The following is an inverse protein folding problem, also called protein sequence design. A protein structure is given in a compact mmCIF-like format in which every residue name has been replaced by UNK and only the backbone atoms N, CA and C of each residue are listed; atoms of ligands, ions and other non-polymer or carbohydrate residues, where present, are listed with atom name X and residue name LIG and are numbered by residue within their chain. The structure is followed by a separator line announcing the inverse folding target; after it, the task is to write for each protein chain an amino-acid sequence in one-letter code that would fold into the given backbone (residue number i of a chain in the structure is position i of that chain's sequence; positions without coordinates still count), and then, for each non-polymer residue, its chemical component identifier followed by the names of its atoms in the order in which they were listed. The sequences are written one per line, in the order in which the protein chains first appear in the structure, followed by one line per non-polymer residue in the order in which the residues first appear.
data_IF_768659623530
#
_entry.id   IF_768659623530
#
_cell.length_a   1.000
_cell.length_b   1.000
_cell.length_c   1.000
_cell.angle_alpha   90.00
_cell.angle_beta   90.00
_cell.angle_gamma   90.00
#
_symmetry.space_group_name_H-M   'P 1'
#
loop_
_entity.id
_entity.type
_entity.pdbx_description
1 polymer ?
#
# COMPACT_ATOMS: atom_id res chain seq x y z
N UNK A 1 -26.63 5.34 -24.53
CA UNK A 1 -25.56 5.53 -24.51
C UNK A 1 -24.54 5.96 -23.75
N UNK A 2 -24.26 7.60 -24.17
CA UNK A 2 -23.05 7.69 -22.80
C UNK A 2 -22.74 7.33 -21.68
N UNK A 3 -24.13 7.22 -21.00
CA UNK A 3 -23.99 6.80 -19.50
C UNK A 3 -23.28 5.61 -19.57
N UNK A 4 -23.09 4.55 -20.15
CA UNK A 4 -22.57 3.30 -19.84
C UNK A 4 -21.00 3.29 -20.79
N UNK A 5 -21.17 4.15 -21.78
CA UNK A 5 -19.67 4.38 -22.72
C UNK A 5 -19.04 5.12 -21.63
N UNK A 6 -19.05 5.93 -21.13
CA UNK A 6 -18.20 6.66 -20.17
C UNK A 6 -17.56 5.99 -18.59
N UNK A 7 -18.63 5.16 -18.14
CA UNK A 7 -18.34 3.90 -16.71
C UNK A 7 -17.54 3.06 -17.34
N UNK A 8 -17.91 2.56 -18.27
CA UNK A 8 -16.83 1.22 -18.99
C UNK A 8 -15.87 2.07 -19.25
N UNK A 9 -16.00 2.86 -19.89
CA UNK A 9 -13.98 3.36 -20.64
C UNK A 9 -12.82 3.95 -19.31
N UNK A 10 -13.93 4.29 -18.71
CA UNK A 10 -13.07 4.71 -17.25
C UNK A 10 -13.04 3.29 -16.59
N UNK A 11 -13.52 2.65 -16.27
CA UNK A 11 -13.09 1.26 -16.10
C UNK A 11 -12.02 0.72 -16.53
N UNK A 12 -12.17 0.51 -18.10
CA UNK A 12 -10.44 0.17 -18.88
C UNK A 12 -9.62 1.26 -18.82
N UNK A 13 -10.10 2.34 -18.77
CA UNK A 13 -8.43 3.25 -18.34
C UNK A 13 -8.21 3.42 -17.00
N UNK A 14 -8.48 3.60 -15.93
CA UNK A 14 -7.84 2.93 -14.72
C UNK A 14 -7.43 1.59 -14.70
N UNK A 15 -8.03 0.74 -14.78
CA UNK A 15 -7.38 -0.75 -14.93
C UNK A 15 -6.13 -0.81 -16.33
N UNK A 16 -6.52 0.15 -16.80
CA UNK A 16 -4.82 0.16 -18.24
C UNK A 16 -3.16 1.01 -17.38
N UNK A 17 -4.02 1.82 -16.43
CA UNK A 17 -3.29 3.22 -15.78
C UNK A 17 -2.26 1.92 -14.62
N UNK A 18 -3.09 0.93 -14.47
CA UNK A 18 -3.11 0.35 -12.74
C UNK A 18 -2.39 -1.64 -13.27
N UNK A 19 -2.29 -1.15 -14.41
CA UNK A 19 -2.14 -2.88 -15.45
C UNK A 19 -0.85 -3.44 -14.96
N UNK A 20 0.35 -2.73 -14.38
CA UNK A 20 1.46 -3.60 -13.92
C UNK A 20 0.82 -3.78 -12.58
N UNK A 21 0.31 -3.37 -11.82
CA UNK A 21 -0.27 -4.47 -11.01
C UNK A 21 0.51 -4.54 -9.59
N UNK A 22 1.21 -5.31 -9.70
CA UNK A 22 2.59 -5.39 -8.65
C UNK A 22 3.81 -4.29 -8.31
N UNK A 23 3.30 -3.74 -7.25
CA UNK A 23 4.58 -2.75 -6.98
C UNK A 23 6.45 -3.38 -7.48
N UNK A 24 6.91 -3.17 -8.06
CA UNK A 24 8.52 -3.70 -8.60
C UNK A 24 9.55 -2.77 -8.27
N UNK A 25 10.60 -3.22 -7.94
CA UNK A 25 11.88 -1.92 -7.94
C UNK A 25 11.44 -0.17 -6.77
N UNK A 26 10.67 -0.99 -5.85
CA UNK A 26 10.36 0.54 -5.39
C UNK A 26 11.75 0.90 -4.83
N UNK A 27 12.07 2.57 -5.04
CA UNK A 27 13.36 3.37 -5.11
C UNK A 27 13.01 3.28 -3.45
N UNK A 28 14.86 3.04 -2.82
CA UNK A 28 14.64 3.32 -1.33
C UNK A 28 16.29 3.89 -1.16
N UNK A 29 16.54 4.40 -0.18
CA UNK A 29 18.14 4.65 0.38
C UNK A 29 17.90 4.31 1.80
N UNK A 30 19.45 4.45 2.20
CA UNK A 30 19.89 3.61 3.31
C UNK A 30 20.64 4.88 3.69
N UNK A 31 21.03 4.98 4.61
CA UNK A 31 21.80 5.64 6.12
C UNK A 31 22.44 4.50 6.47
N UNK A 32 23.52 4.33 6.72
CA UNK A 32 24.25 3.58 7.19
C UNK A 32 24.88 4.40 8.01
N UNK A 33 24.71 4.44 9.65
CA UNK A 33 25.59 5.24 10.82
C UNK A 33 26.83 4.60 11.55
N UNK A 34 26.08 2.76 11.45
CA UNK A 34 27.53 1.81 11.79
C UNK A 34 28.61 1.42 11.39
N UNK A 35 28.80 1.10 9.92
CA UNK A 35 29.69 1.28 8.76
C UNK A 35 30.32 -0.25 9.76
N UNK A 36 29.41 -1.08 10.17
CA UNK A 36 29.89 -2.55 10.33
C UNK A 36 29.62 -3.72 9.73
N UNK A 37 30.63 -5.10 9.82
CA UNK A 37 29.46 -6.26 9.17
C UNK A 37 28.41 -6.34 9.25
N UNK A 38 27.79 -6.35 10.24
CA UNK A 38 26.45 -6.45 10.84
C UNK A 38 25.12 -5.38 9.90
N UNK A 39 26.02 -4.17 9.63
CA UNK A 39 25.04 -3.18 9.09
C UNK A 39 25.44 -3.47 7.38
N UNK A 40 26.40 -3.86 6.94
CA UNK A 40 26.79 -4.19 5.79
C UNK A 40 25.36 -5.61 5.28
N UNK A 41 25.68 -6.86 6.35
CA UNK A 41 24.67 -7.92 6.34
C UNK A 41 23.13 -7.49 5.93
N UNK A 42 22.77 -5.98 6.84
CA UNK A 42 21.75 -5.66 6.75
C UNK A 42 20.96 -5.24 5.02
N UNK A 43 21.90 -4.21 4.67
CA UNK A 43 22.01 -3.82 3.54
C UNK A 43 21.78 -4.69 2.41
N UNK A 44 22.88 -5.85 2.39
CA UNK A 44 22.93 -7.08 1.53
C UNK A 44 21.08 -7.72 1.60
N UNK A 45 20.75 -7.91 2.62
CA UNK A 45 19.21 -8.26 2.58
C UNK A 45 18.87 -7.55 1.82
N UNK A 46 18.55 -6.62 2.23
CA UNK A 46 17.18 -4.96 1.31
C UNK A 46 17.99 -5.51 -0.41
N UNK A 47 19.30 -5.17 -0.41
CA UNK A 47 19.66 -5.38 -2.02
C UNK A 47 19.30 -6.58 -2.89
N UNK A 48 18.87 -7.82 -2.05
CA UNK A 48 18.35 -9.14 -2.07
C UNK A 48 17.03 -9.26 -2.49
N UNK A 49 15.94 -8.23 -1.73
CA UNK A 49 14.60 -7.93 -2.46
C UNK A 49 14.83 -7.59 -3.84
N UNK A 50 13.44 -8.85 -4.11
CA UNK A 50 13.30 -8.21 -5.76
C UNK A 50 12.37 -7.19 -5.93
N UNK A 51 11.71 -6.70 -4.62
CA UNK A 51 10.68 -5.13 -4.55
C UNK A 51 11.16 -3.85 -4.01
N UNK A 52 12.60 -4.20 -3.47
CA UNK A 52 13.57 -3.27 -3.34
C UNK A 52 14.22 -2.87 -4.27
N UNK A 53 14.64 -1.40 -4.52
CA UNK A 53 15.72 -1.14 -5.18
C UNK A 53 16.56 0.15 -4.07
N UNK A 54 17.72 -0.26 -4.02
CA UNK A 54 18.38 0.92 -3.61
C UNK A 54 19.37 1.84 -4.50
N UNK A 55 19.21 2.77 -4.51
CA UNK A 55 19.31 4.25 -5.69
C UNK A 55 20.49 4.96 -5.31
N UNK A 56 20.32 5.34 -3.53
CA UNK A 56 21.11 6.39 -2.75
C UNK A 56 21.52 5.73 -1.58
N UNK A 57 22.93 6.03 -1.29
CA UNK A 57 23.10 6.03 0.15
C UNK A 57 23.17 7.40 0.99
N UNK A 58 22.63 7.79 2.33
CA UNK A 58 22.84 8.76 2.27
C UNK A 58 23.63 9.30 3.64
N UNK A 59 24.15 10.41 3.70
CA UNK A 59 25.64 10.81 4.89
C UNK A 59 24.55 10.96 5.68
N UNK A 60 25.21 11.23 7.07
CA UNK A 60 25.00 11.86 8.24
C UNK A 60 24.44 12.90 8.34
N UNK A 61 24.98 14.00 7.51
CA UNK A 61 24.69 15.29 7.23
C UNK A 61 23.40 15.49 7.01
N UNK A 62 22.69 14.88 5.82
CA UNK A 62 21.71 15.02 5.20
C UNK A 62 20.28 14.88 6.15
N UNK A 63 19.60 15.96 6.20
CA UNK A 63 18.53 16.64 6.85
C UNK A 63 17.56 15.42 6.46
N UNK A 64 17.44 14.73 7.13
CA UNK A 64 16.45 12.98 7.02
C UNK A 64 14.88 14.06 6.44
N UNK A 65 14.18 15.18 7.39
CA UNK A 65 13.53 15.88 6.89
C UNK A 65 12.96 16.39 5.36
N UNK A 66 14.71 16.73 4.55
CA UNK A 66 14.42 17.40 3.24
C UNK A 66 14.55 16.10 2.59
N UNK A 67 14.82 15.29 2.62
CA UNK A 67 14.82 13.77 1.61
C UNK A 67 14.17 13.54 0.58
N UNK A 68 13.35 13.40 1.27
CA UNK A 68 11.77 13.61 0.09
C UNK A 68 11.58 14.52 -0.91
N UNK A 69 12.17 15.70 0.01
CA UNK A 69 12.04 17.11 -0.91
C UNK A 69 12.83 16.91 -1.93
N UNK A 70 13.99 16.90 -1.89
CA UNK A 70 15.38 16.33 -2.54
C UNK A 70 15.44 15.65 -3.63
N UNK A 71 15.24 14.40 -3.56
CA UNK A 71 14.99 13.44 -3.69
C UNK A 71 13.25 12.50 -4.60
N UNK A 72 12.77 13.06 -5.16
CA UNK A 72 11.06 12.86 -4.97
C UNK A 72 11.16 11.47 -5.10
N UNK A 73 12.01 10.70 -5.92
CA UNK A 73 12.07 9.47 -6.55
C UNK A 73 11.84 8.23 -5.28
N UNK A 74 13.09 8.96 -4.21
CA UNK A 74 13.04 7.89 -2.87
C UNK A 74 11.74 7.79 -2.69
N UNK A 75 11.15 6.44 -2.10
CA UNK A 75 10.10 6.44 -1.53
C UNK A 75 9.97 5.90 0.29
N UNK A 76 11.17 5.75 0.20
CA UNK A 76 11.56 5.38 1.86
C UNK A 76 12.69 5.43 2.01
N UNK A 77 13.18 5.60 3.31
CA UNK A 77 14.55 5.05 3.67
C UNK A 77 14.67 4.40 4.77
N UNK A 78 15.81 3.76 4.89
CA UNK A 78 15.99 3.01 6.25
C UNK A 78 17.37 3.65 6.89
N UNK A 79 17.43 3.88 8.08
CA UNK A 79 18.81 4.10 8.76
C UNK A 79 18.85 3.38 10.14
N UNK A 80 20.28 2.73 9.66
CA UNK A 80 21.04 2.02 10.60
C UNK A 80 21.79 2.65 11.65
N UNK A 81 21.27 2.72 12.87
CA UNK A 81 22.06 3.33 14.09
C UNK A 81 23.52 3.22 14.18
N UNK A 82 23.96 4.31 15.08
CA UNK A 82 25.64 4.52 15.20
C UNK A 82 25.43 2.96 16.91
N UNK A 83 26.59 2.58 16.73
CA UNK A 83 26.64 1.16 17.60
C UNK A 83 25.41 -0.20 17.47
N UNK A 84 25.21 0.06 15.79
CA UNK A 84 24.15 -1.13 16.17
C UNK A 84 24.78 -2.47 16.19
N UNK A 85 26.12 -2.69 15.47
CA UNK A 85 26.70 -4.43 15.86
C UNK A 85 26.80 -4.11 17.69
N UNK A 86 27.96 -3.64 18.07
CA UNK A 86 28.15 -3.07 19.51
C UNK A 86 27.03 -3.61 20.33
N UNK A 87 25.72 -2.81 20.47
CA UNK A 87 24.94 -3.42 20.78
C UNK A 87 24.11 -4.57 21.26
N UNK A 88 24.01 -5.08 19.77
CA UNK A 88 23.26 -6.13 19.44
C UNK A 88 23.98 -7.44 19.74
N UNK A 89 25.53 -7.14 20.11
CA UNK A 89 26.60 -8.07 20.41
C UNK A 89 26.72 -8.19 21.84
N UNK A 90 26.03 -7.07 22.38
CA UNK A 90 26.32 -6.68 23.80
C UNK A 90 24.86 -7.57 24.75
N UNK A 91 24.20 -8.52 23.55
CA UNK A 91 22.58 -8.23 24.14
C UNK A 91 21.47 -7.39 24.81
N UNK A 92 21.66 -6.13 23.66
CA UNK A 92 21.08 -4.72 23.88
C UNK A 92 19.95 -4.93 22.78
N UNK A 93 18.49 -4.83 22.89
CA UNK A 93 17.52 -4.05 22.12
C UNK A 93 18.24 -2.76 21.36
N UNK A 94 18.60 -3.56 19.39
CA UNK A 94 18.62 -1.96 18.61
C UNK A 94 17.19 -1.84 17.93
N UNK A 95 17.53 -0.83 17.54
CA UNK A 95 15.69 -0.16 15.94
C UNK A 95 16.55 -0.18 14.91
N UNK A 96 15.93 -0.57 13.93
CA UNK A 96 16.05 -0.38 12.54
C UNK A 96 15.24 0.89 12.34
N UNK A 97 15.15 1.92 12.22
CA UNK A 97 14.00 2.65 11.59
C UNK A 97 13.78 3.23 10.08
N UNK A 98 12.72 3.21 9.96
CA UNK A 98 12.05 3.26 8.73
C UNK A 98 11.29 4.38 8.60
N UNK A 99 11.64 5.20 7.87
CA UNK A 99 11.19 6.06 6.71
C UNK A 99 10.38 6.40 5.41
N UNK A 100 9.27 6.20 5.91
CA UNK A 100 8.20 5.99 4.29
C UNK A 100 7.34 7.41 4.07
N UNK A 101 7.30 7.41 2.64
CA UNK A 101 6.69 8.69 2.22
C UNK A 101 5.13 8.24 2.25
N UNK A 102 4.09 8.84 3.20
CA UNK A 102 3.20 8.17 3.69
C UNK A 102 2.17 8.69 2.22
N UNK A 103 2.18 9.71 1.49
CA UNK A 103 1.28 9.90 0.24
C UNK A 103 1.14 8.86 -0.58
N UNK A 104 1.71 7.77 -0.35
CA UNK A 104 1.18 6.21 -0.88
C UNK A 104 1.80 5.20 -0.10
N UNK A 105 0.52 4.83 0.57
CA UNK A 105 0.40 3.71 1.65
C UNK A 105 0.81 2.78 1.11
N UNK A 106 0.65 1.98 -0.38
CA UNK A 106 1.19 0.83 -0.62
C UNK A 106 2.82 0.81 -0.89
N UNK A 107 3.66 2.11 -1.24
CA UNK A 107 4.65 1.79 -1.34
C UNK A 107 5.05 1.60 0.22
N UNK A 108 4.33 2.63 1.37
CA UNK A 108 4.97 2.88 2.56
C UNK A 108 4.91 1.23 3.73
N UNK A 109 3.46 0.59 3.32
CA UNK A 109 3.52 -0.68 3.38
C UNK A 109 4.26 -1.89 3.29
N UNK A 110 4.73 -1.80 1.63
CA UNK A 110 5.37 -2.57 0.83
C UNK A 110 6.91 -2.49 1.92
N UNK A 111 7.30 -1.29 2.12
CA UNK A 111 9.23 -1.15 2.42
C UNK A 111 8.70 -1.56 4.11
N UNK A 112 7.64 -1.28 4.88
CA UNK A 112 7.75 -1.72 6.14
C UNK A 112 7.78 -3.43 6.37
N UNK A 113 6.98 -3.82 5.29
CA UNK A 113 6.84 -5.58 5.24
C UNK A 113 8.61 -5.72 5.08
N UNK A 114 8.99 -5.19 4.38
CA UNK A 114 10.23 -5.94 4.04
C UNK A 114 11.32 -5.77 4.88
N UNK A 115 11.13 -4.60 5.30
CA UNK A 115 12.13 -4.09 6.67
C UNK A 115 11.72 -5.36 8.02
N UNK A 116 10.63 -5.22 8.05
CA UNK A 116 10.21 -6.33 9.25
C UNK A 116 10.43 -7.87 9.14
N UNK A 117 10.43 -8.39 7.58
CA UNK A 117 10.99 -9.63 7.42
C UNK A 117 12.30 -9.75 7.28
N UNK A 118 13.23 -8.65 6.67
CA UNK A 118 14.94 -8.54 7.34
C UNK A 118 15.12 -9.01 8.29
N UNK A 119 14.63 -8.12 9.19
CA UNK A 119 15.23 -8.12 10.75
C UNK A 119 14.17 -8.91 11.64
N UNK A 120 13.25 -9.74 11.01
CA UNK A 120 12.98 -11.05 11.83
C UNK A 120 14.03 -12.19 11.26
N UNK A 121 14.27 -12.14 10.37
CA UNK A 121 14.79 -13.17 9.97
C UNK A 121 16.37 -13.17 10.00
N UNK A 122 17.01 -11.68 10.18
CA UNK A 122 18.66 -11.50 10.72
C UNK A 122 18.50 -11.82 12.55
N UNK A 123 17.17 -11.26 13.36
CA UNK A 123 17.30 -11.76 14.88
C UNK A 123 16.87 -12.74 15.06
N UNK A 124 16.58 -13.61 14.16
CA UNK A 124 16.58 -15.37 14.37
C UNK A 124 17.51 -15.75 14.24
N UNK A 125 18.32 -15.43 12.94
CA UNK A 125 19.96 -15.76 12.49
C UNK A 125 20.84 -15.19 13.68
N UNK A 126 20.75 -14.22 14.37
CA UNK A 126 21.45 -13.90 15.52
C UNK A 126 21.01 -14.84 17.01
N UNK A 127 19.83 -15.01 17.44
CA UNK A 127 19.47 -15.54 18.05
C UNK A 127 20.47 -17.29 17.94
N UNK A 128 20.31 -18.03 17.06
CA UNK A 128 20.29 -19.48 16.42
C UNK A 128 22.24 -19.12 16.71
N UNK A 129 22.85 -17.97 16.36
CA UNK A 129 24.06 -18.07 16.91
C UNK A 129 24.89 -17.72 18.14
N UNK A 130 23.89 -17.36 18.57
CA UNK A 130 24.03 -17.26 19.96
C UNK A 130 24.01 -18.83 20.92
N UNK A 131 22.59 -19.45 20.49
CA UNK A 131 22.39 -20.26 20.99
C UNK A 131 23.57 -21.85 20.40
N UNK A 132 23.69 -21.61 19.31
CA UNK A 132 25.41 -22.60 19.20
C UNK A 132 26.42 -22.37 19.81
N UNK A 133 27.20 -21.08 20.24
CA UNK A 133 27.91 -20.50 21.33
C UNK A 133 27.77 -21.33 22.69
N UNK A 134 26.35 -21.13 22.88
CA UNK A 134 26.34 -21.91 24.29
C UNK A 134 26.08 -23.47 24.14
N UNK A 135 26.56 -23.89 23.32
CA UNK A 135 26.16 -25.50 23.61
C UNK A 135 24.88 -26.56 23.00
N UNK A 136 24.12 -25.24 22.96
CA UNK A 136 22.88 -25.91 22.63
C UNK A 136 22.54 -26.49 21.48
N UNK A 137 22.26 -27.66 20.76
CA UNK A 137 22.22 -28.53 19.84
C UNK A 137 21.16 -27.75 18.83
N UNK A 138 21.87 -27.93 17.60
CA UNK A 138 20.86 -27.15 16.56
C UNK A 138 19.21 -27.03 15.93
N UNK A 139 18.74 -28.71 16.52
CA UNK A 139 17.64 -28.37 16.65
C UNK A 139 16.59 -28.45 17.19
N UNK A 140 17.12 -27.80 19.25
CA UNK A 140 16.60 -27.40 20.08
C UNK A 140 16.83 -25.73 19.93
N UNK A 141 17.65 -25.56 19.33
CA UNK A 141 17.87 -23.98 18.99
C UNK A 141 16.92 -23.74 18.09
N UNK A 142 16.41 -24.14 16.94
CA UNK A 142 15.60 -23.63 16.31
C UNK A 142 14.86 -23.55 17.01
N UNK A 143 13.73 -24.86 17.69
CA UNK A 143 12.61 -24.74 18.13
C UNK A 143 12.61 -23.38 19.19
N UNK A 144 13.59 -22.89 19.80
CA UNK A 144 13.90 -21.76 20.68
C UNK A 144 13.80 -20.52 20.17
N UNK A 145 14.11 -20.63 19.36
CA UNK A 145 14.37 -19.30 17.77
C UNK A 145 12.74 -18.69 17.33
N UNK A 146 12.07 -20.27 17.02
CA UNK A 146 10.90 -20.10 16.40
C UNK A 146 9.82 -21.02 16.92
N UNK A 147 9.66 -20.97 18.27
CA UNK A 147 8.41 -22.02 18.75
C UNK A 147 7.19 -21.33 18.19
N UNK A 148 7.15 -20.84 17.55
CA UNK A 148 5.59 -20.10 16.47
C UNK A 148 5.83 -19.93 15.26
N UNK A 149 5.60 -20.93 14.06
CA UNK A 149 5.81 -20.74 13.11
C UNK A 149 4.89 -19.88 11.97
N UNK A 150 4.65 -19.04 11.68
CA UNK A 150 3.98 -18.05 10.68
C UNK A 150 3.67 -18.26 9.66
N UNK A 151 2.47 -19.00 8.89
CA UNK A 151 2.31 -19.70 7.96
C UNK A 151 1.56 -18.68 6.95
N UNK A 152 2.52 -17.45 6.58
CA UNK A 152 1.46 -16.25 6.07
C UNK A 152 0.98 -16.95 4.54
N UNK A 153 -0.62 -17.40 4.78
CA UNK A 153 -1.31 -17.20 3.13
C UNK A 153 -2.04 -16.34 2.45
N UNK A 154 -1.70 -15.07 1.96
CA UNK A 154 -1.90 -14.01 1.32
C UNK A 154 -3.14 -13.91 1.08
N UNK A 155 -4.18 -13.98 1.23
CA UNK A 155 -5.90 -14.17 0.73
C UNK A 155 -6.17 -13.34 -0.11
N UNK A 156 -6.28 -12.96 -1.47
CA UNK A 156 -6.99 -12.06 -2.65
C UNK A 156 -5.88 -11.25 -3.30
N UNK A 157 -5.09 -10.53 -2.05
CA UNK A 157 -3.77 -9.70 -2.62
C UNK A 157 -2.41 -10.14 -2.24
N UNK A 158 -1.72 -10.96 -2.49
CA UNK A 158 -0.45 -11.44 -2.22
C UNK A 158 0.48 -10.50 -2.69
N UNK A 159 0.71 -9.48 -3.71
CA UNK A 159 1.72 -8.52 -4.17
C UNK A 159 1.43 -7.34 -4.02
N UNK A 160 0.25 -7.12 -3.17
CA UNK A 160 -0.08 -4.95 -2.90
C UNK A 160 -0.35 -4.56 -4.00
N UNK A 161 -1.24 -5.70 -4.90
CA UNK A 161 -1.37 -4.98 -6.18
C UNK A 161 -2.68 -4.57 -6.32
N UNK A 162 -2.15 -2.84 -6.89
CA UNK A 162 -3.25 -1.67 -6.85
C UNK A 162 -4.63 -1.85 -7.38
N UNK A 163 -4.70 -2.42 -8.80
CA UNK A 163 -5.75 -3.32 -9.60
C UNK A 163 -6.72 -4.02 -8.59
N UNK A 164 -6.06 -4.41 -7.84
CA UNK A 164 -7.00 -5.64 -6.78
C UNK A 164 -7.62 -4.37 -5.78
N UNK A 165 -7.00 -3.16 -5.06
CA UNK A 165 -7.29 -2.86 -4.47
C UNK A 165 -8.30 -1.82 -4.33
N UNK A 166 -7.52 -0.63 -5.97
CA UNK A 166 -8.59 -0.15 -5.25
C UNK A 166 -9.39 1.19 -7.15
N UNK A 167 -9.17 -0.23 -7.90
CA UNK A 167 -9.76 0.06 -8.91
C UNK A 167 -11.20 -0.67 -8.53
N UNK A 168 -11.66 -1.40 -7.78
CA UNK A 168 -12.99 -1.92 -7.56
C UNK A 168 -13.82 -0.79 -6.79
N UNK A 169 -12.88 -0.33 -5.58
CA UNK A 169 -13.43 0.70 -4.98
C UNK A 169 -13.73 2.45 -5.93
N UNK A 170 -12.70 2.69 -7.04
CA UNK A 170 -13.13 4.30 -7.71
C UNK A 170 -14.03 3.49 -8.49
N UNK A 171 -14.13 2.33 -9.57
CA UNK A 171 -15.14 2.31 -9.92
C UNK A 171 -16.48 1.97 -9.49
N UNK A 172 -16.50 1.76 -8.01
CA UNK A 172 -17.88 1.80 -7.75
C UNK A 172 -18.70 3.24 -7.11
N UNK A 173 -17.25 4.22 -7.02
CA UNK A 173 -17.58 5.60 -6.44
C UNK A 173 -17.70 5.94 -7.73
N UNK A 174 -17.25 6.04 -8.58
CA UNK A 174 -17.61 6.98 -9.85
C UNK A 174 -18.70 6.56 -10.52
N UNK A 175 -18.94 4.88 -10.27
CA UNK A 175 -20.48 4.58 -10.72
C UNK A 175 -21.65 5.34 -10.01
N UNK A 176 -21.58 5.54 -8.61
CA UNK A 176 -22.09 6.28 -7.17
C UNK A 176 -22.78 7.54 -7.85
N UNK A 177 -21.18 8.40 -8.08
CA UNK A 177 -21.19 9.74 -9.09
C UNK A 177 -22.22 10.08 -10.24
N UNK A 178 -22.02 9.33 -10.97
CA UNK A 178 -22.70 9.02 -12.17
C UNK A 178 -24.73 8.98 -11.76
N UNK A 179 -25.03 7.89 -11.02
CA UNK A 179 -26.52 8.12 -10.54
C UNK A 179 -26.56 9.36 -9.38
N UNK A 180 -25.78 10.39 -8.61
CA UNK A 180 -26.49 11.13 -8.35
C UNK A 180 -26.33 12.57 -9.90
N UNK A 181 -25.33 12.05 -10.59
CA UNK A 181 -25.62 13.29 -11.70
C UNK A 181 -26.68 13.17 -12.07
N UNK A 182 -27.29 12.24 -12.62
CA UNK A 182 -28.46 11.79 -13.49
C UNK A 182 -29.91 12.54 -12.68
N UNK A 183 -29.83 11.74 -11.28
CA UNK A 183 -30.58 12.10 -10.66
C UNK A 183 -30.84 13.58 -10.20
N UNK A 184 -29.97 14.32 -9.95
CA UNK A 184 -30.00 15.61 -9.93
C UNK A 184 -30.33 16.50 -11.33
N UNK A 185 -29.76 16.19 -12.97
CA UNK A 185 -30.32 16.47 -13.97
C UNK A 185 -32.13 16.15 -14.09
N UNK A 186 -32.27 15.06 -13.67
CA UNK A 186 -33.16 14.33 -13.78
C UNK A 186 -34.55 14.96 -12.78
N UNK A 187 -34.10 15.55 -12.15
CA UNK A 187 -34.99 16.29 -11.10
C UNK A 187 -35.46 17.93 -11.93
N UNK A 188 -33.65 18.58 -12.20
CA UNK A 188 -33.65 20.06 -12.65
C UNK A 188 -34.40 20.07 -14.21
N UNK A 189 -34.78 19.16 -14.67
CA UNK A 189 -35.42 19.08 -15.75
C UNK A 189 -36.59 19.14 -15.58
N UNK A 190 -37.22 18.82 -14.50
CA UNK A 190 -39.14 18.72 -14.72
C UNK A 190 -38.75 20.11 -13.86
N UNK A 191 -37.88 20.71 -13.05
CA UNK A 191 -37.82 22.10 -12.84
C UNK A 191 -38.05 23.35 -13.77
N UNK A 192 -37.12 22.94 -14.36
CA UNK A 192 -36.83 23.90 -15.91
C UNK A 192 -38.28 23.68 -16.54
N UNK A 193 -39.23 22.32 -17.29
CA UNK A 193 -40.13 22.21 -17.61
C UNK A 193 -41.54 22.33 -17.06
N UNK A 194 -41.25 22.47 -15.82
CA UNK A 194 -42.51 22.82 -14.90
C UNK A 194 -43.94 21.62 -14.87
N UNK A 195 -43.21 20.58 -14.49
CA UNK A 195 -43.80 18.96 -14.93
C UNK A 195 -43.61 18.61 -14.01
N UNK A 196 -43.14 18.90 -12.84
CA UNK A 196 -42.99 18.49 -11.60
C UNK A 196 -44.46 18.55 -10.83
N UNK A 197 -45.30 19.30 -10.67
CA UNK A 197 -46.20 18.86 -10.23
C UNK A 197 -47.24 18.11 -10.72
N UNK A 198 -47.34 17.47 -12.51
CA UNK A 198 -47.69 16.70 -13.22
C UNK A 198 -47.55 15.10 -12.70
N UNK A 199 -46.10 15.25 -12.64
CA UNK A 199 -45.68 13.84 -12.60
C UNK A 199 -46.08 13.43 -10.89
N UNK A 200 -45.98 14.81 -9.62
CA UNK A 200 -46.08 14.49 -8.53
C UNK A 200 -47.60 13.77 -8.43
N UNK A 201 -48.33 14.11 -9.07
CA UNK A 201 -50.32 13.93 -9.33
C UNK A 201 -49.99 12.15 -9.95
N UNK A 202 -49.31 11.85 -10.74
CA UNK A 202 -49.08 10.72 -11.61
C UNK A 202 -48.32 9.66 -10.38
N UNK A 203 -47.61 10.12 -9.92
CA UNK A 203 -47.20 8.85 -8.99
C UNK A 203 -48.09 9.06 -7.55
N UNK A 204 -48.95 9.37 -7.07
CA UNK A 204 -49.67 9.70 -6.14
C UNK A 204 -48.72 9.86 -4.53
N UNK A 205 -48.09 11.60 -5.04
CA UNK A 205 -47.40 11.85 -4.04
C UNK A 205 -45.91 11.30 -3.86
N UNK A 206 -45.66 9.94 -4.09
CA UNK A 206 -44.41 9.95 -3.88
C UNK A 206 -43.32 10.19 -4.56
N UNK A 207 -42.59 10.55 -4.30
CA UNK A 207 -41.27 10.88 -5.17
C UNK A 207 -40.32 9.46 -5.45
N UNK A 208 -40.27 8.70 -4.42
CA UNK A 208 -39.53 7.52 -4.40
C UNK A 208 -39.63 6.76 -6.35
N UNK A 209 -41.24 6.73 -6.54
CA UNK A 209 -41.38 6.21 -7.85
C UNK A 209 -41.61 6.74 -8.61
N UNK A 210 -41.21 8.38 -8.78
CA UNK A 210 -40.76 9.27 -9.81
C UNK A 210 -39.31 8.77 -9.83
N UNK A 211 -38.63 8.80 -8.73
CA UNK A 211 -36.97 8.42 -9.37
C UNK A 211 -36.62 6.81 -9.72
N UNK A 212 -37.53 5.94 -9.12
CA UNK A 212 -37.57 4.93 -10.01
C UNK A 212 -37.49 4.39 -11.42
N UNK A 213 -39.00 5.33 -11.47
CA UNK A 213 -39.25 5.12 -12.80
C UNK A 213 -38.82 5.65 -13.65
N UNK A 214 -37.96 6.51 -13.30
CA UNK A 214 -37.06 7.75 -14.64
C UNK A 214 -35.79 6.53 -14.54
N UNK A 215 -35.05 6.47 -13.41
CA UNK A 215 -33.98 5.33 -13.29
C UNK A 215 -33.91 4.64 -14.08
N UNK A 216 -35.08 3.44 -14.18
CA UNK A 216 -35.77 2.62 -15.40
C UNK A 216 -35.36 3.31 -16.54
N UNK A 217 -36.19 4.16 -17.22
CA UNK A 217 -36.51 4.42 -18.23
C UNK A 217 -34.67 5.19 -18.68
N UNK A 218 -34.13 5.74 -18.01
CA UNK A 218 -33.00 6.49 -18.59
C UNK A 218 -32.01 5.45 -18.70
N UNK A 219 -32.06 4.23 -18.04
CA UNK A 219 -31.22 2.87 -18.02
C UNK A 219 -31.50 2.35 -19.42
N UNK A 220 -32.93 2.12 -19.87
CA UNK A 220 -33.46 1.04 -21.08
C UNK A 220 -33.18 2.68 -22.18
N UNK A 221 -32.71 3.14 -22.48
CA UNK A 221 -32.65 4.50 -23.61
C UNK A 221 -31.34 4.88 -23.75
#
# INVERSE_FOLDING_TARGET
MLLFVVPIGVFFYLGAIYEEGAIKNVSIAVLDLDHTDLSRKVISNVEASPKLNIIQFLNSNDNIDDIFINHPEIKGFYVIPKNFQKNILNGKQEKLLVYTNSSNIIYGNLIYKEAATFINTMSSGINLQTFKLNGIPHEKAIKMVMPIRVITKPLYNAYYNYLYYLVPGLTTVLLQMIVFLLAARSINSEYSNETYNALLNLANGSVFKIILGKLIAYTTR
#
